data_IF_521247573950
#
_entry.id   IF_521247573950
#
_cell.length_a   1.000
_cell.length_b   1.000
_cell.length_c   1.000
_cell.angle_alpha   90.00
_cell.angle_beta   90.00
_cell.angle_gamma   90.00
#
_symmetry.space_group_name_H-M   'P 1'
#
loop_
_entity.id
_entity.type
_entity.pdbx_description
1 polymer ?
2 non-polymer ?
3 non-polymer ?
4 non-polymer ?
5 non-polymer ?
6 non-polymer ?
7 water ?
#
# COMPACT_ATOMS: atom_id res chain seq x y z
N UNK A 2 3.99 -8.60 11.70
CA UNK A 2 3.19 -7.91 10.60
C UNK A 2 1.70 -7.90 10.90
N UNK A 5 -2.49 -8.45 6.79
CA UNK A 5 -2.45 -9.40 5.68
C UNK A 5 -1.94 -8.77 4.37
N UNK A 6 -1.09 -7.76 4.52
CA UNK A 6 -0.46 -7.07 3.40
C UNK A 6 1.06 -7.03 3.60
N UNK A 7 1.54 -7.87 4.50
CA UNK A 7 2.96 -7.97 4.76
C UNK A 7 3.49 -6.83 5.62
N UNK A 8 4.82 -6.64 5.57
CA UNK A 8 5.45 -5.70 6.47
C UNK A 8 5.09 -4.26 6.08
N UNK A 9 4.81 -3.40 7.06
CA UNK A 9 4.39 -2.04 6.78
C UNK A 9 3.02 -2.01 6.16
N UNK A 11 -0.72 -1.36 5.72
CA UNK A 11 -1.66 -1.40 6.83
C UNK A 11 -1.06 -2.09 8.05
N UNK A 12 -1.18 -1.58 9.29
CA UNK A 12 -0.60 -2.25 10.49
C UNK A 12 -1.25 -3.59 10.79
N UNK B 2 3.44 4.43 12.06
CA UNK B 2 4.82 3.83 11.99
C UNK B 2 5.37 3.76 13.39
N UNK B 5 11.06 4.44 14.69
CA UNK B 5 11.98 5.48 14.21
C UNK B 5 12.73 5.03 12.93
N UNK B 6 12.26 3.96 12.25
CA UNK B 6 12.88 3.51 11.00
C UNK B 6 11.83 3.50 9.87
N UNK B 7 10.78 4.30 9.97
CA UNK B 7 9.76 4.38 8.94
C UNK B 7 8.79 3.20 8.94
N UNK B 8 8.11 3.08 7.79
CA UNK B 8 7.08 2.06 7.64
C UNK B 8 7.70 0.66 7.65
N UNK B 9 6.97 -0.34 8.20
CA UNK B 9 7.50 -1.69 8.44
C UNK B 9 8.84 -1.66 9.19
N UNK B 11 11.29 -2.43 12.02
CA UNK B 11 10.95 -2.50 13.44
C UNK B 11 9.56 -1.90 13.64
N UNK B 12 8.64 -2.51 14.42
CA UNK B 12 7.29 -1.95 14.56
C UNK B 12 7.30 -0.67 15.43
N UNK C 2 -16.87 3.97 1.12
CA UNK C 2 -16.58 5.36 0.73
C UNK C 2 -17.58 6.29 1.43
N UNK C 5 -20.02 11.02 -1.46
CA UNK C 5 -20.59 10.96 -2.80
C UNK C 5 -19.54 11.36 -3.86
N UNK C 6 -18.22 11.21 -3.54
CA UNK C 6 -17.15 11.63 -4.46
C UNK C 6 -16.19 10.45 -4.65
N UNK C 7 -16.62 9.27 -4.22
CA UNK C 7 -15.94 7.99 -4.44
C UNK C 7 -14.84 7.81 -3.42
N UNK C 8 -13.95 6.88 -3.70
CA UNK C 8 -12.90 6.53 -2.73
C UNK C 8 -12.03 7.76 -2.41
N UNK C 9 -11.59 7.89 -1.15
CA UNK C 9 -10.82 9.06 -0.73
C UNK C 9 -11.51 10.40 -0.92
N UNK C 11 -13.24 13.64 -0.15
CA UNK C 11 -14.06 13.93 1.01
C UNK C 11 -14.44 12.62 1.72
N UNK C 12 -14.33 12.45 3.05
CA UNK C 12 -14.64 11.15 3.67
C UNK C 12 -16.11 10.84 3.57
N UNK D 2 -7.38 10.86 6.87
CA UNK D 2 -6.98 9.54 6.28
C UNK D 2 -7.01 8.44 7.34
N UNK D 5 -3.10 3.89 7.32
CA UNK D 5 -1.70 4.05 7.02
C UNK D 5 -1.34 3.75 5.56
N UNK D 6 -2.34 3.84 4.65
CA UNK D 6 -2.13 3.72 3.24
C UNK D 6 -2.48 5.02 2.49
N UNK D 7 -2.66 6.15 3.21
CA UNK D 7 -3.01 7.41 2.56
C UNK D 7 -4.51 7.51 2.28
N UNK D 8 -4.86 8.44 1.39
CA UNK D 8 -6.24 8.77 1.09
C UNK D 8 -6.90 7.60 0.37
N UNK D 9 -8.20 7.40 0.62
CA UNK D 9 -8.92 6.20 0.20
C UNK D 9 -8.27 4.89 0.58
N UNK D 11 -7.76 1.51 2.20
CA UNK D 11 -8.35 1.12 3.47
C UNK D 11 -8.74 2.38 4.27
N UNK D 12 -9.92 2.44 4.90
CA UNK D 12 -10.34 3.67 5.55
C UNK D 12 -9.49 3.86 6.76
N UNK E 2 -6.00 -15.78 5.95
CA UNK E 2 -6.75 -16.37 4.84
C UNK E 2 -7.75 -17.35 5.40
N UNK E 5 -8.88 -22.56 2.75
CA UNK E 5 -7.83 -23.46 2.27
C UNK E 5 -7.60 -23.25 0.78
N UNK E 6 -7.96 -22.05 0.28
CA UNK E 6 -7.76 -21.75 -1.13
C UNK E 6 -6.90 -20.49 -1.28
N UNK E 7 -6.17 -20.09 -0.23
CA UNK E 7 -5.30 -18.93 -0.25
C UNK E 7 -6.04 -17.60 -0.06
N UNK E 8 -5.32 -16.51 -0.35
CA UNK E 8 -5.85 -15.16 -0.18
C UNK E 8 -7.10 -15.00 -1.04
N UNK E 9 -8.08 -14.27 -0.50
CA UNK E 9 -9.33 -14.07 -1.23
C UNK E 9 -10.02 -15.38 -1.69
N UNK E 11 -12.69 -18.06 -1.56
CA UNK E 11 -13.62 -18.40 -0.48
C UNK E 11 -13.03 -17.83 0.79
N UNK E 12 -13.79 -17.10 1.64
CA UNK E 12 -13.20 -16.53 2.85
C UNK E 12 -12.67 -17.61 3.81
N UNK F 2 -16.18 -9.54 0.67
CA UNK F 2 -14.86 -8.77 0.72
C UNK F 2 -14.84 -7.88 1.95
N UNK F 5 -12.14 -2.59 1.87
CA UNK F 5 -12.29 -1.65 0.78
C UNK F 5 -11.20 -1.76 -0.28
N UNK F 6 -10.54 -2.92 -0.34
CA UNK F 6 -9.51 -3.11 -1.35
C UNK F 6 -9.82 -4.34 -2.22
N UNK F 7 -11.08 -4.73 -2.20
CA UNK F 7 -11.60 -5.86 -2.94
C UNK F 7 -11.27 -7.22 -2.31
N UNK F 8 -11.38 -8.26 -3.13
CA UNK F 8 -11.15 -9.63 -2.73
C UNK F 8 -9.74 -9.82 -2.19
N UNK F 9 -9.61 -10.61 -1.10
CA UNK F 9 -8.27 -10.82 -0.52
C UNK F 9 -7.57 -9.53 -0.09
N UNK F 11 -6.26 -6.89 2.26
CA UNK F 11 -6.65 -6.65 3.65
C UNK F 11 -8.02 -7.29 3.82
N UNK F 12 -8.30 -8.09 4.89
CA UNK F 12 -9.61 -8.72 5.07
C UNK F 12 -10.79 -7.75 5.37
N UNK G 2 5.72 15.62 -6.04
CA UNK G 2 4.49 14.77 -6.06
C UNK G 2 4.00 14.70 -7.50
N UNK G 5 -1.81 14.91 -8.92
CA UNK G 5 -2.65 15.91 -8.29
C UNK G 5 -3.42 15.34 -7.11
N UNK G 6 -2.87 14.34 -6.44
CA UNK G 6 -3.51 13.70 -5.29
C UNK G 6 -2.58 13.70 -4.07
N UNK G 7 -1.54 14.52 -4.14
CA UNK G 7 -0.51 14.70 -3.15
C UNK G 7 0.59 13.65 -3.19
N UNK G 8 1.31 13.64 -2.06
CA UNK G 8 2.36 12.64 -1.88
C UNK G 8 1.82 11.21 -1.96
N UNK G 9 2.59 10.30 -2.60
CA UNK G 9 2.20 8.91 -2.78
C UNK G 9 0.92 8.82 -3.56
N UNK G 11 -1.33 7.96 -6.53
CA UNK G 11 -0.96 8.01 -7.94
C UNK G 11 0.34 8.76 -8.14
N UNK G 12 1.33 8.21 -8.86
CA UNK G 12 2.62 8.91 -8.97
C UNK G 12 2.50 10.22 -9.76
N UNK H 2 6.43 2.54 -6.24
CA UNK H 2 7.14 3.22 -5.11
C UNK H 2 8.60 3.39 -5.50
N UNK H 5 12.90 3.14 -1.39
CA UNK H 5 13.00 2.13 -0.35
C UNK H 5 12.32 2.55 0.96
N UNK H 6 11.38 3.51 0.86
CA UNK H 6 10.76 4.01 2.06
C UNK H 6 9.23 3.89 1.90
N UNK H 7 8.82 3.17 0.86
CA UNK H 7 7.42 2.95 0.65
C UNK H 7 6.79 4.07 -0.16
N UNK H 8 5.46 4.03 -0.19
CA UNK H 8 4.72 5.00 -1.00
C UNK H 8 5.00 6.43 -0.51
N UNK H 9 5.09 7.38 -1.48
CA UNK H 9 5.38 8.77 -1.16
C UNK H 9 6.72 8.91 -0.48
N UNK H 11 10.35 9.85 0.01
CA UNK H 11 11.37 9.99 -1.01
C UNK H 11 10.89 9.26 -2.27
N UNK H 12 10.97 9.89 -3.46
CA UNK H 12 10.35 9.27 -4.63
C UNK H 12 11.14 8.04 -5.05
N UNK I 2 26.75 3.21 4.45
CA UNK I 2 25.41 3.76 4.45
C UNK I 2 25.26 4.73 3.27
N UNK I 5 22.09 9.75 3.56
CA UNK I 5 22.17 10.68 4.68
C UNK I 5 21.05 10.37 5.69
N UNK I 6 20.61 9.13 5.73
CA UNK I 6 19.61 8.77 6.71
C UNK I 6 20.08 7.60 7.54
N UNK I 7 21.41 7.36 7.54
CA UNK I 7 21.97 6.23 8.29
C UNK I 7 21.71 4.88 7.61
N UNK I 8 21.89 3.79 8.39
CA UNK I 8 21.83 2.42 7.89
C UNK I 8 20.43 2.10 7.36
N UNK I 9 20.30 1.41 6.19
CA UNK I 9 18.99 1.07 5.65
C UNK I 9 18.28 2.32 5.25
N UNK I 11 16.58 4.90 2.93
CA UNK I 11 17.07 5.23 1.58
C UNK I 11 18.48 4.71 1.35
N UNK I 12 18.81 3.95 0.29
CA UNK I 12 20.18 3.49 0.09
C UNK I 12 21.20 4.59 -0.12
N UNK J 2 17.19 -3.78 -1.06
CA UNK J 2 18.01 -4.43 0.06
C UNK J 2 19.12 -5.24 -0.56
N UNK J 5 20.80 -10.47 1.85
CA UNK J 5 19.87 -11.46 2.36
C UNK J 5 19.67 -11.33 3.87
N UNK J 6 19.86 -10.10 4.39
CA UNK J 6 19.61 -9.92 5.83
C UNK J 6 18.74 -8.69 6.04
N UNK J 7 17.95 -8.38 5.02
CA UNK J 7 16.98 -7.31 5.15
C UNK J 7 17.59 -5.92 4.97
N UNK J 8 16.79 -4.90 5.34
CA UNK J 8 17.13 -3.50 5.15
C UNK J 8 18.36 -3.22 6.02
N UNK J 9 19.31 -2.42 5.53
CA UNK J 9 20.54 -2.11 6.27
C UNK J 9 21.30 -3.39 6.62
N UNK J 11 24.24 -5.81 6.46
CA UNK J 11 25.14 -5.99 5.30
C UNK J 11 24.50 -5.42 4.03
N UNK J 12 25.18 -4.64 3.17
CA UNK J 12 24.53 -4.05 2.00
C UNK J 12 24.05 -5.11 1.02
N UNK K 2 -3.52 -4.53 -12.01
CA UNK K 2 -3.88 -3.19 -11.39
C UNK K 2 -3.05 -2.14 -12.11
N UNK K 5 -1.15 2.66 -9.09
CA UNK K 5 -0.64 2.60 -7.71
C UNK K 5 -1.75 2.89 -6.70
N UNK K 6 -3.03 2.70 -7.08
CA UNK K 6 -4.09 2.82 -6.07
C UNK K 6 -4.90 1.51 -5.95
N UNK K 7 -4.30 0.39 -6.34
CA UNK K 7 -4.94 -0.91 -6.20
C UNK K 7 -5.96 -1.17 -7.31
N UNK K 8 -6.83 -2.18 -7.08
CA UNK K 8 -7.75 -2.61 -8.12
C UNK K 8 -8.74 -1.48 -8.38
N UNK K 9 -9.31 -1.37 -9.60
CA UNK K 9 -10.21 -0.28 -9.91
C UNK K 9 -9.63 1.14 -9.67
N UNK K 11 -8.23 4.61 -10.31
CA UNK K 11 -7.44 4.99 -11.46
C UNK K 11 -6.87 3.77 -12.19
N UNK K 12 -7.04 3.67 -13.53
CA UNK K 12 -6.51 2.49 -14.26
C UNK K 12 -5.00 2.30 -14.16
N UNK L 2 -13.92 1.55 -17.19
CA UNK L 2 -14.01 0.13 -16.75
C UNK L 2 -13.93 -0.85 -17.92
N UNK L 5 -17.32 -5.79 -18.15
CA UNK L 5 -18.75 -5.80 -17.85
C UNK L 5 -19.01 -6.26 -16.41
N UNK L 6 -18.01 -6.09 -15.54
CA UNK L 6 -18.23 -6.32 -14.13
C UNK L 6 -17.99 -5.03 -13.32
N UNK L 7 -17.92 -3.86 -13.96
CA UNK L 7 -17.72 -2.63 -13.20
C UNK L 7 -16.23 -2.31 -13.01
N UNK L 8 -16.02 -1.34 -12.12
CA UNK L 8 -14.67 -0.87 -11.82
C UNK L 8 -13.87 -2.01 -11.18
N UNK L 9 -12.54 -2.13 -11.46
CA UNK L 9 -11.76 -3.22 -10.87
C UNK L 9 -12.20 -4.58 -11.42
N UNK L 11 -12.34 -7.89 -13.25
CA UNK L 11 -11.75 -8.22 -14.55
C UNK L 11 -11.46 -6.91 -15.29
N UNK L 12 -10.29 -6.66 -15.87
CA UNK L 12 -10.03 -5.37 -16.52
C UNK L 12 -10.92 -5.15 -17.73
#
# INVERSE_FOLDING_TARGET
XNXXDDGDGXVP
XNXXDDGDGXVP
XNXXDDGDGXVP
XNXXDDGDGXVP
XNXXDDGDGXVP
XNXXDDGDGXVP
XNXXDDGDGXVP
XNXXDDGDGXVP
XNXXDDGDGXVP
XNXXDDGDGXVP
XNXXDDGDGXVP
XNXXDDGDGXVP
#
